data_IF_332979586432
#
_entry.id   IF_332979586432
#
_cell.length_a   1.000
_cell.length_b   1.000
_cell.length_c   1.000
_cell.angle_alpha   90.00
_cell.angle_beta   90.00
_cell.angle_gamma   90.00
#
_symmetry.space_group_name_H-M   'P 1'
#
loop_
_entity.id
_entity.type
_entity.pdbx_description
1 polymer ?
#
# COMPACT_ATOMS: atom_id res chain seq x y z
N UNK A 1 -40.91 -8.68 -16.43
CA UNK A 1 -39.68 -8.82 -16.57
C UNK A 1 -38.95 -8.07 -15.34
N UNK A 2 -39.04 -8.13 -13.61
CA UNK A 2 -38.00 -7.26 -12.75
C UNK A 2 -37.10 -7.67 -12.02
N UNK A 3 -37.00 -8.95 -12.24
CA UNK A 3 -36.25 -9.97 -11.87
C UNK A 3 -34.28 -9.11 -11.89
N UNK A 4 -34.40 -9.11 -13.44
CA UNK A 4 -33.25 -8.90 -14.29
C UNK A 4 -32.14 -7.55 -13.29
N UNK A 5 -32.96 -6.72 -13.31
CA UNK A 5 -32.68 -5.95 -12.55
C UNK A 5 -32.11 -5.55 -10.79
N UNK A 6 -32.68 -6.38 -10.12
CA UNK A 6 -31.95 -6.74 -8.82
C UNK A 6 -31.30 -7.62 -8.34
N UNK A 7 -30.44 -8.45 -9.22
CA UNK A 7 -29.62 -9.23 -9.04
C UNK A 7 -28.07 -8.16 -9.51
N UNK A 8 -28.42 -6.85 -10.07
CA UNK A 8 -27.43 -6.30 -10.46
C UNK A 8 -26.68 -4.83 -9.60
N UNK A 9 -28.01 -4.59 -8.71
CA UNK A 9 -27.72 -3.87 -7.57
C UNK A 9 -26.60 -4.55 -6.50
N UNK A 10 -26.94 -5.31 -6.02
CA UNK A 10 -25.92 -6.16 -4.95
C UNK A 10 -24.43 -6.81 -5.74
N UNK A 11 -24.22 -7.01 -7.19
CA UNK A 11 -23.17 -7.13 -7.77
C UNK A 11 -22.37 -5.47 -7.72
N UNK A 12 -22.92 -4.49 -8.19
CA UNK A 12 -22.46 -3.18 -8.25
C UNK A 12 -21.62 -3.30 -6.88
N UNK A 13 -22.48 -3.26 -5.78
CA UNK A 13 -22.12 -2.63 -4.30
C UNK A 13 -20.77 -3.53 -4.01
N UNK A 14 -21.03 -5.17 -4.56
CA UNK A 14 -20.03 -5.90 -3.98
C UNK A 14 -18.75 -5.29 -4.51
N UNK A 15 -18.48 -5.09 -6.22
CA UNK A 15 -17.63 -4.65 -7.16
C UNK A 15 -17.10 -3.73 -6.62
N UNK A 16 -18.10 -2.53 -6.26
CA UNK A 16 -17.37 -0.63 -5.77
C UNK A 16 -16.54 -1.30 -4.45
N UNK A 17 -17.75 -2.21 -3.13
CA UNK A 17 -16.56 -2.52 -1.97
C UNK A 17 -15.32 -3.18 -2.48
N UNK A 18 -14.69 -3.85 -3.28
CA UNK A 18 -13.80 -4.71 -3.57
C UNK A 18 -12.76 -3.46 -4.20
N UNK A 19 -13.46 -2.39 -5.10
CA UNK A 19 -12.46 -1.65 -5.24
C UNK A 19 -11.86 -0.78 -4.17
N UNK A 20 -12.96 -0.23 -3.40
CA UNK A 20 -12.68 0.78 -2.66
C UNK A 20 -11.73 -0.53 -1.62
N UNK A 21 -11.89 -1.63 -0.84
CA UNK A 21 -11.09 -1.74 -0.17
C UNK A 21 -9.84 -2.12 -0.88
N UNK A 22 -9.41 -2.24 -1.90
CA UNK A 22 -8.25 -2.24 -2.96
C UNK A 22 -7.20 -1.18 -2.73
N UNK A 23 -8.31 0.20 -3.13
CA UNK A 23 -7.66 1.44 -2.92
C UNK A 23 -7.15 1.51 -1.30
N UNK A 24 -7.85 1.55 -0.57
CA UNK A 24 -7.66 1.23 0.80
C UNK A 24 -6.44 0.16 1.22
N UNK A 25 -6.59 -0.64 0.79
CA UNK A 25 -5.06 -1.45 1.18
C UNK A 25 -4.01 -0.83 0.48
N UNK A 26 -3.52 -0.23 -0.47
CA UNK A 26 -2.43 0.28 -1.40
C UNK A 26 -2.46 1.12 -0.58
N UNK A 27 -3.31 2.61 -0.37
CA UNK A 27 -3.41 3.45 1.06
C UNK A 27 -2.22 3.07 2.39
N UNK A 28 -3.02 1.89 2.57
CA UNK A 28 -2.71 1.95 4.06
C UNK A 28 -1.14 1.54 3.78
N UNK A 29 -0.39 0.20 2.99
CA UNK A 29 0.76 0.02 2.56
C UNK A 29 1.89 0.73 2.29
N UNK A 30 1.29 1.82 1.57
CA UNK A 30 2.15 3.24 1.21
C UNK A 30 2.45 3.88 2.51
N UNK A 31 1.12 4.27 3.34
CA UNK A 31 1.73 4.53 4.22
C UNK A 31 2.50 4.30 5.39
N UNK A 32 2.36 2.36 5.67
CA UNK A 32 3.04 2.05 6.61
C UNK A 32 4.88 1.72 6.32
N UNK A 33 4.85 1.60 4.96
CA UNK A 33 5.97 1.11 3.77
C UNK A 33 6.74 2.51 4.60
N UNK A 34 6.15 3.92 3.75
CA UNK A 34 6.86 4.99 3.68
C UNK A 34 7.41 5.43 5.80
N UNK A 35 6.26 5.08 6.44
CA UNK A 35 6.66 5.34 8.23
C UNK A 35 8.19 4.30 8.35
N UNK A 36 8.26 3.22 8.15
CA UNK A 36 9.11 2.13 8.46
C UNK A 36 10.13 2.59 7.59
N UNK A 37 10.42 2.96 6.55
CA UNK A 37 11.55 3.60 5.63
C UNK A 37 12.28 4.63 5.95
N UNK A 38 11.54 5.58 6.43
CA UNK A 38 11.62 6.51 7.20
C UNK A 38 12.44 5.76 9.00
N UNK A 39 11.96 5.52 9.83
CA UNK A 39 12.81 4.77 10.93
C UNK A 39 13.84 4.17 10.47
N UNK A 40 14.08 3.85 9.30
CA UNK A 40 15.27 2.91 9.25
C UNK A 40 16.19 3.67 8.80
N UNK A 41 15.82 4.61 7.78
CA UNK A 41 16.98 5.53 7.45
C UNK A 41 17.44 6.61 8.67
N UNK A 42 16.28 7.50 9.54
CA UNK A 42 16.57 7.78 10.62
C UNK A 42 17.78 7.33 11.31
N UNK A 43 17.48 5.98 11.79
CA UNK A 43 18.36 4.86 12.20
C UNK A 43 20.15 5.16 11.86
N UNK A 44 20.39 4.69 10.56
CA UNK A 44 21.36 4.76 10.47
C UNK A 44 21.90 5.72 9.96
N UNK A 45 21.10 6.90 9.50
CA UNK A 45 21.87 8.03 9.95
C UNK A 45 22.26 8.56 11.58
N UNK A 46 21.85 8.25 12.28
CA UNK A 46 21.84 8.70 13.79
C UNK A 46 22.79 7.01 14.11
N UNK A 47 23.67 6.53 13.70
CA UNK A 47 24.30 5.49 13.93
C UNK A 47 25.72 5.92 13.06
N UNK A 48 25.49 6.52 11.96
CA UNK A 48 26.41 7.31 10.61
C UNK A 48 26.63 5.94 10.30
N UNK A 49 25.49 5.24 9.61
CA UNK A 49 25.93 3.77 8.73
C UNK A 49 25.69 4.61 7.45
N UNK A 50 26.22 3.93 6.53
CA UNK A 50 25.75 3.89 5.09
C UNK A 50 24.61 3.30 4.87
N UNK A 51 23.51 3.38 3.93
CA UNK A 51 22.91 2.83 3.55
C UNK A 51 22.12 2.51 1.90
N UNK A 52 21.69 1.60 1.21
CA UNK A 52 20.81 1.57 0.13
C UNK A 52 19.46 1.17 0.26
N UNK A 53 18.53 1.87 -0.43
CA UNK A 53 16.80 1.95 -0.59
C UNK A 53 16.62 1.34 -1.75
N UNK A 54 16.29 0.84 -2.55
CA UNK A 54 15.54 -0.09 -3.56
C UNK A 54 14.43 -0.01 -3.19
N UNK A 55 13.27 1.02 -4.26
CA UNK A 55 11.87 0.64 -4.85
C UNK A 55 11.38 -0.12 -5.38
N UNK A 56 10.61 -1.61 -4.96
CA UNK A 56 9.87 -2.44 -6.07
C UNK A 56 8.79 -2.10 -6.61
N UNK A 57 8.44 -1.16 -5.83
CA UNK A 57 6.67 -0.85 -6.32
C UNK A 57 6.67 1.06 -5.82
N UNK A 58 6.04 1.33 -7.10
CA UNK A 58 6.04 2.70 -6.31
C UNK A 58 4.43 3.05 -5.85
N UNK A 59 3.43 2.24 -6.42
CA UNK A 59 2.21 2.46 -5.82
C UNK A 59 1.82 1.84 -4.46
N UNK A 60 2.49 1.25 -4.14
CA UNK A 60 2.74 0.79 -2.30
C UNK A 60 3.52 1.15 -1.48
N UNK A 61 4.82 1.57 -2.30
CA UNK A 61 5.84 2.40 -1.92
C UNK A 61 7.02 0.88 -1.08
N UNK A 62 6.49 0.02 -2.00
CA UNK A 62 7.01 -1.41 -1.14
C UNK A 62 9.02 -1.23 -1.53
N UNK A 63 9.60 -1.40 -1.27
CA UNK A 63 10.96 -1.47 -0.76
C UNK A 63 11.82 -2.24 -0.10
N UNK A 64 13.16 -2.75 -0.72
CA UNK A 64 14.11 -3.10 0.32
C UNK A 64 15.19 -2.09 0.88
N UNK A 65 15.88 -2.18 2.72
CA UNK A 65 16.60 -1.05 2.90
C UNK A 65 17.69 -2.56 3.80
N UNK A 66 19.04 -1.76 2.86
CA UNK A 66 20.46 -2.39 3.36
C UNK A 66 21.08 -1.06 4.41
N UNK A 67 21.32 -1.32 5.41
CA UNK A 67 22.80 -1.02 6.18
C UNK A 67 23.69 -1.55 6.27
N UNK A 68 25.13 -1.00 6.16
CA UNK A 68 26.70 -1.20 6.48
C UNK A 68 27.06 -0.82 7.68
#
# INVERSE_FOLDING_TARGET
>A
MPHFRSAFTPAAILVGGLILLAVFYVGLSRHYNAQELHALIDGANANGQDYSVVIHNELTGSYSFNAE
#
